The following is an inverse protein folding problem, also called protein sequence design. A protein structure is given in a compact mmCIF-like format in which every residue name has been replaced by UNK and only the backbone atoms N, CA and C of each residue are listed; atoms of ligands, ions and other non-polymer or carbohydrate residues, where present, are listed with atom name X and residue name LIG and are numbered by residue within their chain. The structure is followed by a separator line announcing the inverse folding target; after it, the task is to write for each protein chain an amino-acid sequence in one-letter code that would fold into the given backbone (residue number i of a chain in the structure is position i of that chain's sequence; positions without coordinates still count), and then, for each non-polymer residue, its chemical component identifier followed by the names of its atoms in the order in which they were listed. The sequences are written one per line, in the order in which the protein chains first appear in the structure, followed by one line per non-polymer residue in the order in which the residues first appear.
data_IF_529891628913
#
_entry.id   IF_529891628913
#
_cell.length_a   1.000
_cell.length_b   1.000
_cell.length_c   1.000
_cell.angle_alpha   90.00
_cell.angle_beta   90.00
_cell.angle_gamma   90.00
#
_symmetry.space_group_name_H-M   'P 1'
#
loop_
_entity.id
_entity.type
_entity.pdbx_description
1 polymer ?
#
# COMPACT_ATOMS: atom_id res chain seq x y z
N UNK A 1 -18.84 15.35 0.12
CA UNK A 1 -17.43 14.73 0.23
C UNK A 1 -16.91 14.39 1.01
N UNK A 2 -16.46 15.27 1.65
CA UNK A 2 -15.68 15.16 3.31
C UNK A 2 -16.03 13.86 4.14
N UNK A 3 -17.36 12.80 3.89
CA UNK A 3 -17.80 11.63 4.33
C UNK A 3 -17.08 10.54 3.63
N UNK A 4 -17.15 10.35 2.48
CA UNK A 4 -16.54 9.84 1.48
C UNK A 4 -15.11 9.80 2.00
N UNK A 5 -14.31 10.59 1.82
CA UNK A 5 -12.76 10.69 1.96
C UNK A 5 -12.26 10.13 3.45
N UNK A 6 -13.48 10.59 4.66
CA UNK A 6 -12.50 10.01 6.20
C UNK A 6 -13.02 8.38 6.10
N UNK A 7 -13.99 7.73 5.32
CA UNK A 7 -14.64 6.55 5.19
C UNK A 7 -13.22 5.89 4.36
N UNK A 8 -13.01 6.47 3.03
CA UNK A 8 -11.80 5.65 2.24
C UNK A 8 -10.30 5.81 3.57
N UNK A 9 -9.78 6.86 4.02
CA UNK A 9 -8.85 7.09 4.61
C UNK A 9 -8.99 6.18 6.32
N UNK A 10 -10.21 6.12 6.57
CA UNK A 10 -10.26 4.83 7.69
C UNK A 10 -10.15 3.36 7.02
N UNK A 11 -10.29 3.27 5.95
CA UNK A 11 -10.60 1.43 5.61
C UNK A 11 -9.24 1.57 5.15
N UNK A 12 -8.46 1.83 4.22
CA UNK A 12 -7.44 2.24 4.03
C UNK A 12 -6.35 2.00 5.10
N UNK A 13 -5.92 2.68 6.10
CA UNK A 13 -5.60 3.11 7.33
C UNK A 13 -5.73 1.49 8.38
N UNK A 14 -7.09 1.17 8.33
CA UNK A 14 -7.29 0.04 9.56
C UNK A 14 -6.23 -1.10 8.80
N UNK A 15 -6.35 -0.99 7.54
CA UNK A 15 -5.89 -2.33 6.55
C UNK A 15 -4.87 -2.48 5.61
N UNK A 16 -4.47 -1.50 5.74
CA UNK A 16 -3.06 -1.27 4.72
C UNK A 16 -1.45 -2.60 5.02
N UNK A 17 -1.83 -2.90 6.52
CA UNK A 17 -0.95 -3.82 7.26
C UNK A 17 -1.53 -5.30 6.28
N UNK A 18 -2.39 -5.44 5.68
CA UNK A 18 -3.30 -6.75 5.08
C UNK A 18 -2.16 -6.90 4.05
N UNK A 19 -1.38 -5.68 3.32
CA UNK A 19 -0.60 -5.56 2.07
C UNK A 19 0.87 -6.44 2.50
N UNK A 20 1.18 -6.37 3.61
CA UNK A 20 2.13 -6.91 4.54
C UNK A 20 2.14 -8.63 4.80
N UNK A 21 0.89 -8.64 5.32
CA UNK A 21 0.70 -10.55 5.41
C UNK A 21 0.59 -10.86 3.82
N UNK A 22 -0.10 -10.18 2.74
CA UNK A 22 -0.68 -10.58 1.84
C UNK A 22 0.72 -11.28 1.21
N UNK A 23 1.93 -10.16 0.86
CA UNK A 23 3.35 -10.49 0.15
C UNK A 23 4.07 -11.45 1.13
N UNK A 24 3.77 -11.53 2.27
CA UNK A 24 4.90 -12.95 3.28
C UNK A 24 3.73 -13.98 2.74
N UNK A 25 2.67 -14.25 2.30
CA UNK A 25 2.14 -15.55 2.45
C UNK A 25 2.66 -16.02 0.65
N UNK A 26 2.84 -14.93 0.03
CA UNK A 26 3.04 -14.99 -1.54
C UNK A 26 4.82 -15.39 -1.73
N UNK A 27 5.35 -14.71 -0.90
CA UNK A 27 6.84 -14.79 -0.43
C UNK A 27 7.43 -16.02 -0.59
N UNK A 28 8.22 -16.56 -1.03
CA UNK A 28 9.48 -17.63 -1.28
C UNK A 28 10.13 -17.38 -0.43
N UNK A 29 10.31 -17.59 0.94
CA UNK A 29 11.77 -17.66 1.59
C UNK A 29 11.11 -16.94 3.18
N UNK A 30 12.31 -16.87 3.95
CA UNK A 30 11.98 -16.15 5.59
C UNK A 30 11.89 -15.32 5.62
N UNK A 31 11.08 -14.54 6.72
CA UNK A 31 10.64 -13.34 7.13
C UNK A 31 11.61 -12.51 7.30
N UNK A 32 12.94 -12.57 7.35
CA UNK A 32 14.38 -11.72 7.41
C UNK A 32 14.08 -11.50 6.00
N UNK A 33 14.33 -12.59 5.15
CA UNK A 33 14.19 -11.81 3.44
C UNK A 33 13.30 -11.25 3.00
N UNK A 34 12.49 -11.46 3.50
CA UNK A 34 10.75 -11.01 3.01
C UNK A 34 11.28 -9.02 3.61
N UNK A 35 11.30 -9.02 4.96
CA UNK A 35 11.67 -7.74 5.24
C UNK A 35 13.14 -6.79 4.47
N UNK A 36 13.98 -7.29 4.43
CA UNK A 36 15.05 -7.10 3.68
C UNK A 36 14.64 -6.58 2.11
N UNK A 37 13.67 -7.44 1.63
CA UNK A 37 13.17 -7.28 0.41
C UNK A 37 12.36 -6.17 0.06
N UNK A 38 11.54 -6.10 1.16
CA UNK A 38 10.53 -4.62 1.67
C UNK A 38 11.71 -3.08 1.93
N UNK A 39 12.38 -3.38 2.52
CA UNK A 39 13.59 -2.47 2.78
C UNK A 39 14.12 -1.92 1.64
N UNK A 40 14.91 -2.67 1.09
CA UNK A 40 15.69 -2.45 -0.39
C UNK A 40 14.63 -1.93 -1.07
N UNK A 41 13.51 -2.72 -1.73
CA UNK A 41 12.53 -1.57 -2.30
C UNK A 41 12.09 -0.62 -1.51
N UNK A 42 12.04 -0.02 -0.71
CA UNK A 42 11.47 1.21 -0.36
C UNK A 42 12.56 2.16 -0.24
N UNK A 43 13.70 2.15 -0.19
CA UNK A 43 15.00 3.04 -0.56
C UNK A 43 14.48 3.09 -1.85
N UNK A 44 15.02 2.12 -2.67
CA UNK A 44 15.26 2.18 -4.62
C UNK A 44 14.04 2.86 -4.79
N UNK A 45 12.95 3.17 -4.21
CA UNK A 45 12.11 4.00 -4.18
C UNK A 45 11.87 5.71 -3.70
N UNK A 46 12.97 5.48 -3.02
CA UNK A 46 12.88 6.81 -2.23
C UNK A 46 11.97 6.98 -1.44
N UNK A 47 10.97 5.75 -0.90
CA UNK A 47 9.74 6.33 0.37
C UNK A 47 10.46 6.25 1.85
N UNK A 48 12.03 5.54 1.88
CA UNK A 48 12.39 5.87 3.24
C UNK A 48 14.11 6.15 2.91
N UNK A 49 14.70 6.62 3.33
CA UNK A 49 16.15 7.24 3.35
C UNK A 49 16.61 5.80 3.80
N UNK A 50 17.77 5.48 3.09
CA UNK A 50 19.07 4.36 3.30
C UNK A 50 18.95 4.33 4.69
N UNK A 51 18.72 2.97 4.97
CA UNK A 51 18.50 1.95 6.58
C UNK A 51 18.71 0.43 6.50
N UNK A 52 19.13 0.04 7.26
CA UNK A 52 19.13 -1.14 7.61
C UNK A 52 17.89 -2.15 7.51
N UNK A 53 17.47 -3.09 7.21
CA UNK A 53 16.28 -3.81 7.33
C UNK A 53 16.20 -3.40 8.58
N UNK A 54 15.17 -3.74 9.41
CA UNK A 54 14.54 -4.34 10.73
C UNK A 54 14.72 -5.67 10.70
N UNK A 55 15.07 -6.54 11.90
CA UNK A 55 14.92 -7.93 12.35
C UNK A 55 12.87 -8.31 11.91
N UNK A 56 13.45 -9.66 11.27
CA UNK A 56 12.20 -10.44 10.82
C UNK A 56 11.37 -10.17 11.80
N UNK A 57 11.25 -10.08 12.92
CA UNK A 57 10.22 -10.24 13.98
C UNK A 57 9.33 -9.28 13.66
N UNK A 58 9.34 -8.21 13.28
CA UNK A 58 8.85 -7.36 13.31
C UNK A 58 7.93 -7.24 12.22
N UNK A 59 7.79 -8.00 11.27
CA UNK A 59 6.81 -7.77 10.22
C UNK A 59 5.75 -8.59 10.75
N UNK A 60 5.84 -9.62 12.31
CA UNK A 60 5.03 -9.93 12.82
C UNK A 60 4.07 -9.22 13.25
N UNK A 61 4.86 -8.38 14.30
CA UNK A 61 4.12 -6.97 15.36
C UNK A 61 3.25 -6.00 14.35
N UNK A 62 4.04 -5.80 13.05
CA UNK A 62 3.21 -5.13 11.63
C UNK A 62 2.03 -5.02 11.68
N UNK A 63 1.89 -6.72 11.10
CA UNK A 63 0.45 -6.89 11.07
C UNK A 63 -0.34 -7.18 12.10
N UNK A 64 0.14 -7.67 13.15
CA UNK A 64 -0.82 -7.85 14.89
C UNK A 64 -1.24 -6.64 15.00
N UNK A 65 -0.17 -5.49 15.60
CA UNK A 65 -0.84 -4.19 15.86
C UNK A 65 -1.04 -3.15 14.60
N UNK A 66 -1.27 -3.66 13.11
CA UNK A 66 -1.45 -2.88 12.13
C UNK A 66 -0.65 -1.43 12.46
N UNK A 67 0.68 -1.51 12.83
CA UNK A 67 1.35 -0.24 12.98
C UNK A 67 2.29 -0.57 12.03
N UNK A 68 2.23 -1.26 10.58
CA UNK A 68 3.35 -1.10 9.11
C UNK A 68 3.74 0.21 9.36
N UNK A 69 4.96 1.07 9.18
CA UNK A 69 5.52 2.20 8.57
C UNK A 69 4.80 2.39 7.16
N UNK A 70 4.52 3.79 6.73
CA UNK A 70 4.03 3.86 5.78
C UNK A 70 4.68 3.62 4.23
N UNK A 71 6.23 3.33 4.25
CA UNK A 71 7.44 3.26 3.77
C UNK A 71 7.29 2.03 3.24
N UNK A 72 6.33 1.17 4.58
CA UNK A 72 6.81 -0.67 4.20
C UNK A 72 5.35 -1.40 3.21
N UNK A 73 4.44 -0.18 3.82
CA UNK A 73 3.03 -0.60 3.31
C UNK A 73 3.21 -0.03 1.38
N UNK A 74 3.82 1.13 1.12
CA UNK A 74 4.07 1.09 -0.07
C UNK A 74 4.76 0.39 -0.81
N UNK A 75 6.54 -0.19 -0.49
CA UNK A 75 6.89 -0.65 -1.21
C UNK A 75 6.61 -2.35 -1.11
N UNK A 76 5.50 -2.57 -0.20
CA UNK A 76 5.16 -4.10 -0.22
C UNK A 76 3.99 -3.83 -1.56
N UNK A 77 3.44 -3.08 -1.39
CA UNK A 77 2.42 -2.96 -2.70
C UNK A 77 3.07 -2.58 -4.14
N UNK A 78 4.60 -2.04 -3.97
CA UNK A 78 5.10 -2.48 -5.44
C UNK A 78 5.72 -3.88 -5.92
N UNK A 79 6.00 -4.64 -4.76
CA UNK A 79 6.42 -5.99 -4.64
C UNK A 79 5.05 -6.84 -4.98
N UNK A 80 3.70 -6.49 -4.54
CA UNK A 80 2.37 -7.59 -5.05
C UNK A 80 2.56 -7.14 -6.48
N UNK A 81 2.49 -5.51 -7.23
CA UNK A 81 1.98 -5.36 -8.45
C UNK A 81 3.35 -6.55 -9.04
N UNK A 82 4.83 -6.30 -8.60
CA UNK A 82 5.46 -7.14 -9.72
C UNK A 82 5.33 -8.91 -9.62
N UNK A 83 4.55 -9.30 -8.54
CA UNK A 83 3.88 -10.44 -8.93
C UNK A 83 2.70 -10.65 -9.14
N UNK A 84 1.83 -9.93 -10.34
CA UNK A 84 0.90 -9.58 -10.48
C UNK A 84 -0.19 -9.91 -9.97
N UNK A 85 -0.36 -9.71 -8.49
CA UNK A 85 -1.72 -9.78 -7.41
C UNK A 85 -2.31 -8.05 -8.16
N UNK A 86 -3.34 -8.89 -8.02
CA UNK A 86 -4.97 -7.79 -8.30
C UNK A 86 -5.56 -8.04 -6.97
N UNK A 87 -6.24 -7.05 -6.43
CA UNK A 87 -7.49 -6.98 -5.67
C UNK A 87 -8.54 -7.45 -5.88
N UNK A 88 -9.31 -8.58 -5.34
CA UNK A 88 -10.32 -9.22 -5.31
C UNK A 88 -11.44 -9.00 -4.40
N UNK A 89 -11.00 -8.05 -3.75
CA UNK A 89 -12.13 -7.68 -2.27
C UNK A 89 -12.68 -6.09 -2.55
N UNK A 90 -13.78 -5.30 -2.46
CA UNK A 90 -13.84 -4.27 -2.09
C UNK A 90 -12.49 -3.60 -1.00
N UNK A 91 -12.36 -3.95 -0.13
CA UNK A 91 -10.86 -3.45 0.63
C UNK A 91 -9.54 -3.28 0.05
N UNK A 92 -9.29 -4.23 -0.81
CA UNK A 92 -8.17 -4.29 -1.30
C UNK A 92 -8.71 -3.35 -2.55
N UNK A 93 -9.48 -3.17 -3.32
CA UNK A 93 -9.53 -2.03 -4.46
C UNK A 93 -9.73 -1.03 -3.47
N UNK A 94 -10.36 -0.50 -2.32
CA UNK A 94 -9.59 0.70 -1.84
C UNK A 94 -8.04 0.43 -1.31
N UNK A 95 -7.53 0.02 -0.96
CA UNK A 95 -6.04 0.06 -0.80
C UNK A 95 -5.40 0.18 -2.10
N UNK A 96 -5.86 -0.52 -2.96
CA UNK A 96 -5.02 -0.26 -4.18
C UNK A 96 -4.71 0.27 -4.93
N UNK A 97 -6.12 1.06 -4.68
CA UNK A 97 -6.49 2.62 -5.72
C UNK A 97 -5.81 3.60 -5.01
N UNK A 98 -5.66 3.59 -4.08
CA UNK A 98 -5.30 4.58 -2.54
C UNK A 98 -3.42 4.49 -2.89
N UNK A 99 -3.13 2.89 -3.29
CA UNK A 99 -1.45 2.97 -3.14
C UNK A 99 -1.00 3.20 -4.72
N UNK A 100 -2.21 2.93 -5.40
CA UNK A 100 -1.09 2.89 -6.84
C UNK A 100 -1.00 4.60 -7.23
N UNK A 101 -1.54 5.13 -6.55
CA UNK A 101 -1.77 7.08 -6.92
C UNK A 101 -0.98 7.25 -5.76
N UNK A 102 -0.51 7.10 -4.42
CA UNK A 102 0.51 7.11 -3.76
C UNK A 102 2.09 7.05 -3.82
N UNK A 103 2.16 6.13 -4.49
CA UNK A 103 2.68 5.28 -5.67
C UNK A 103 3.44 5.58 -6.92
N UNK A 104 2.75 6.83 -7.09
CA UNK A 104 2.53 7.03 -8.74
C UNK A 104 2.99 6.38 -9.94
N UNK A 105 2.00 5.09 -9.98
CA UNK A 105 1.88 4.10 -10.56
C UNK A 105 0.89 4.14 -12.05
N UNK A 106 1.35 4.22 -13.34
CA UNK A 106 0.11 4.28 -14.25
C UNK A 106 -0.66 3.22 -13.91
N UNK A 107 -2.05 3.84 -14.47
CA UNK A 107 -3.30 3.75 -14.18
C UNK A 107 -3.74 2.93 -15.64
N UNK A 108 -3.82 1.93 -15.93
CA UNK A 108 -4.40 1.40 -17.18
C UNK A 108 -5.72 1.53 -17.04
N UNK A 109 -6.41 1.45 -18.53
CA UNK A 109 -8.26 0.97 -18.11
C UNK A 109 -8.49 -0.18 -17.17
N UNK A 110 -7.29 -1.86 -17.17
CA UNK A 110 -7.59 -2.59 -17.08
C UNK A 110 -7.76 -2.34 -15.07
N UNK A 111 -6.93 -1.19 -14.58
CA UNK A 111 -7.04 -0.43 -13.30
C UNK A 111 -8.22 -0.15 -13.01
N UNK A 112 -8.45 0.74 -14.14
CA UNK A 112 -10.14 1.66 -14.28
C UNK A 112 -11.22 0.50 -13.97
N UNK A 113 -10.92 -0.14 -14.87
CA UNK A 113 -12.14 -1.26 -14.90
C UNK A 113 -12.38 -2.23 -13.29
N UNK A 114 -11.25 -2.74 -13.01
CA UNK A 114 -11.18 -3.55 -11.61
C UNK A 114 -11.42 -2.61 -10.66
N UNK A 115 -11.09 -1.26 -10.28
CA UNK A 115 -11.00 -0.34 -9.25
C UNK A 115 -12.61 0.53 -9.44
N UNK A 116 -12.96 1.02 -10.36
CA UNK A 116 -14.49 1.07 -10.52
C UNK A 116 -14.56 2.70 -9.39
N UNK A 117 -15.38 2.74 -8.78
CA UNK A 117 -15.63 3.81 -7.83
C UNK A 117 -14.85 4.26 -7.14
N UNK A 118 -13.95 2.89 -6.36
CA UNK A 118 -12.78 3.22 -5.45
C UNK A 118 -11.69 4.27 -5.84
N UNK A 119 -11.64 4.31 -7.35
CA UNK A 119 -10.44 5.00 -7.81
C UNK A 119 -10.75 6.09 -8.27
N UNK A 120 -11.92 6.49 -8.24
CA UNK A 120 -12.56 7.93 -8.36
C UNK A 120 -12.36 8.56 -6.92
N UNK A 121 -13.19 7.90 -5.66
CA UNK A 121 -13.23 8.10 -4.37
C UNK A 121 -11.22 8.61 -4.30
N UNK A 122 -10.77 7.86 -4.37
CA UNK A 122 -9.53 7.84 -4.23
C UNK A 122 -8.32 9.49 -4.66
N UNK A 123 -8.88 9.54 -6.06
CA UNK A 123 -8.60 10.52 -6.92
C UNK A 123 -9.03 12.26 -5.84
N UNK A 124 -10.41 11.66 -5.64
CA UNK A 124 -11.08 12.50 -4.89
C UNK A 124 -10.61 13.60 -4.07
N UNK A 125 -9.79 11.85 -2.82
CA UNK A 125 -8.94 12.38 -1.55
C UNK A 125 -8.02 13.11 -2.14
N UNK A 126 -6.87 12.54 -3.27
CA UNK A 126 -5.97 12.96 -3.57
C UNK A 126 -5.84 14.68 -3.74
N UNK A 127 -6.65 15.19 -4.69
CA UNK A 127 -7.03 16.59 -5.31
C UNK A 127 -7.66 17.30 -4.07
N UNK A 128 -8.16 16.92 -3.09
CA UNK A 128 -8.65 17.73 -1.97
C UNK A 128 -7.58 17.79 -0.81
N UNK A 129 -6.02 17.00 -0.83
CA UNK A 129 -5.55 17.18 -0.30
C UNK A 129 -4.25 18.45 -0.85
N UNK A 130 -4.17 18.98 -2.21
CA UNK A 130 -3.63 19.65 -3.00
C UNK A 130 -3.83 21.32 -2.25
N UNK A 131 -5.50 21.20 -2.87
CA UNK A 131 -6.32 22.26 -2.73
C UNK A 131 -6.16 23.12 -1.43
N UNK A 132 -5.59 22.07 -0.51
CA UNK A 132 -5.51 22.73 1.16
C UNK A 132 -4.28 23.42 0.99
N UNK A 133 -3.52 23.34 -0.10
CA UNK A 133 -2.36 24.78 0.67
C UNK A 133 -1.96 25.58 -0.37
N UNK A 134 -3.14 26.08 -1.19
CA UNK A 134 -3.14 27.15 -2.27
C UNK A 134 -3.93 28.50 -1.26
#
# INVERSE_FOLDING_TARGET
MATNKKKLARVVNTHRANLIKLYSLNFEGSATQAIEQITTRAVERAYVAHRPPPPGEVMKAWVIESRAPQWACRATFDLLIELDWLPNTDIEKAIAARFLLLNDYPISESWKALLGEWLELAKQAQKENSDEYE
#
